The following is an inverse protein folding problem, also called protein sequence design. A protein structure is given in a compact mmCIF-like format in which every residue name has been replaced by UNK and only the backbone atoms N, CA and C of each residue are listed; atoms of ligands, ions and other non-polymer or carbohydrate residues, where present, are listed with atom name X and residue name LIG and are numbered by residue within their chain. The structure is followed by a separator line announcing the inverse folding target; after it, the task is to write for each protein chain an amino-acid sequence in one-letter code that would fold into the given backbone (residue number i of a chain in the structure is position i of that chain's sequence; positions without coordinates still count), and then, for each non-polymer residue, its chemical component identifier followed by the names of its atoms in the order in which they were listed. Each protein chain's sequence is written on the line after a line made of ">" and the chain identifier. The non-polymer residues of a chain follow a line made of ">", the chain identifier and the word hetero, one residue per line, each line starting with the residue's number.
data_IF_115345835652
#
_entry.id   IF_115345835652
#
_cell.length_a   1.000
_cell.length_b   1.000
_cell.length_c   1.000
_cell.angle_alpha   90.00
_cell.angle_beta   90.00
_cell.angle_gamma   90.00
#
_symmetry.space_group_name_H-M   'P 1'
#
loop_
_entity.id
_entity.type
_entity.pdbx_description
1 polymer ?
#
# COMPACT_ATOMS: atom_id res chain seq x y z
N UNK A 1 -8.28 14.87 12.04
CA UNK A 1 -7.77 13.73 11.42
C UNK A 1 -6.56 14.70 10.52
N UNK A 2 -5.10 14.12 9.90
CA UNK A 2 -4.61 14.69 8.74
C UNK A 2 -4.96 13.69 7.46
N UNK A 3 -5.18 14.06 6.34
CA UNK A 3 -5.47 13.67 5.16
C UNK A 3 -4.44 12.01 4.93
N UNK A 4 -3.71 11.69 5.52
CA UNK A 4 -2.86 11.07 5.20
C UNK A 4 -3.60 9.58 5.89
N UNK A 5 -3.79 9.94 7.25
CA UNK A 5 -4.44 9.12 8.07
C UNK A 5 -5.58 8.91 7.44
N UNK A 6 -6.47 9.37 6.69
CA UNK A 6 -8.13 9.70 6.73
C UNK A 6 -7.96 8.06 5.28
N UNK A 7 -7.09 8.63 4.40
CA UNK A 7 -6.41 7.84 3.22
C UNK A 7 -6.06 6.71 3.38
N UNK A 8 -5.12 6.34 4.72
CA UNK A 8 -5.19 4.66 5.08
C UNK A 8 -6.39 3.86 5.31
N UNK A 9 -7.43 4.75 6.17
CA UNK A 9 -8.55 4.00 6.85
C UNK A 9 -9.12 3.83 5.80
N UNK A 10 -9.35 4.41 4.10
CA UNK A 10 -10.05 4.17 3.51
C UNK A 10 -9.52 3.08 2.32
N UNK A 11 -8.15 2.84 2.50
CA UNK A 11 -7.49 2.07 1.71
C UNK A 11 -6.85 0.81 2.25
N UNK A 12 -7.12 0.90 3.50
CA UNK A 12 -7.32 -0.14 4.47
C UNK A 12 -6.23 -0.19 4.87
N UNK A 13 -5.88 -0.12 6.61
CA UNK A 13 -5.24 0.19 7.32
C UNK A 13 -3.95 -0.77 7.81
N UNK A 14 -3.37 -0.79 8.00
CA UNK A 14 -1.72 -1.47 8.31
C UNK A 14 -2.19 -2.96 9.45
N UNK A 15 -3.39 -2.94 10.14
CA UNK A 15 -3.99 -3.80 10.74
C UNK A 15 -4.51 -4.44 10.11
N UNK A 16 -5.52 -4.17 9.45
CA UNK A 16 -6.31 -4.93 8.14
C UNK A 16 -5.99 -5.55 7.31
N UNK A 17 -4.52 -5.48 7.02
CA UNK A 17 -3.92 -5.56 5.81
C UNK A 17 -3.33 -7.31 6.57
N UNK A 18 -2.38 -6.56 7.65
CA UNK A 18 -2.16 -7.73 8.47
C UNK A 18 -3.18 -9.11 9.03
N UNK A 19 -4.54 -8.83 8.99
CA UNK A 19 -5.46 -9.38 9.10
C UNK A 19 -6.04 -10.71 8.20
N UNK A 20 -5.22 -10.00 6.87
CA UNK A 20 -5.91 -10.34 5.64
C UNK A 20 -4.45 -11.45 5.23
N UNK A 21 -3.29 -11.05 5.77
CA UNK A 21 -1.85 -11.62 4.82
C UNK A 21 -1.27 -10.50 3.95
N UNK A 22 -1.65 -9.63 3.84
CA UNK A 22 -0.91 -8.40 3.02
C UNK A 22 -0.31 -7.25 3.83
N UNK A 23 0.26 -7.70 5.18
CA UNK A 23 1.07 -7.09 5.76
C UNK A 23 1.57 -8.46 6.54
N UNK A 24 2.55 -8.93 6.08
CA UNK A 24 3.57 -9.80 7.01
C UNK A 24 5.35 -9.70 7.12
N UNK A 25 5.69 -10.39 8.00
CA UNK A 25 7.28 -9.85 8.58
C UNK A 25 7.62 -8.62 8.54
N UNK A 26 7.09 -7.64 9.32
CA UNK A 26 7.35 -6.16 8.72
C UNK A 26 7.10 -5.40 7.87
N UNK A 27 6.59 -6.16 6.58
CA UNK A 27 6.11 -5.62 5.17
C UNK A 27 5.15 -5.61 4.45
N UNK A 28 4.80 -4.91 3.95
CA UNK A 28 3.49 -4.84 2.63
C UNK A 28 3.95 -5.40 1.47
N UNK A 29 3.18 -6.52 1.12
CA UNK A 29 3.13 -7.92 0.33
C UNK A 29 2.61 -7.24 -0.95
N UNK A 30 3.15 -7.47 -2.22
CA UNK A 30 2.17 -7.46 -3.52
C UNK A 30 0.48 -8.13 -3.33
N UNK A 31 -0.32 -7.98 -3.69
CA UNK A 31 -1.77 -8.18 -3.57
C UNK A 31 -2.23 -7.73 -4.56
N UNK A 32 -3.76 -8.35 -5.02
CA UNK A 32 -4.44 -8.45 -5.73
C UNK A 32 -5.50 -7.32 -5.63
N UNK A 33 -5.78 -6.10 -6.48
CA UNK A 33 -7.10 -5.62 -5.56
C UNK A 33 -8.53 -6.45 -6.60
N UNK A 34 -9.55 -5.81 -5.31
CA UNK A 34 -10.85 -6.53 -6.21
C UNK A 34 -11.27 -6.57 -7.57
N UNK A 35 -10.40 -5.62 -8.99
CA UNK A 35 -10.16 -5.69 -9.96
C UNK A 35 -9.53 -6.64 -10.57
N UNK A 36 -8.71 -7.40 -9.55
CA UNK A 36 -7.74 -8.21 -10.31
C UNK A 36 -6.11 -8.11 -10.38
N UNK A 37 -6.01 -6.43 -10.26
CA UNK A 37 -4.56 -5.59 -10.93
C UNK A 37 -3.69 -5.91 -9.46
N UNK A 38 -2.00 -6.11 -10.16
CA UNK A 38 -1.36 -5.95 -9.13
C UNK A 38 -0.59 -4.65 -7.54
N UNK A 39 -1.29 -4.66 -6.78
CA UNK A 39 -1.50 -3.63 -5.74
C UNK A 39 -0.36 -3.89 -4.71
N UNK A 40 -0.19 -2.56 -4.11
CA UNK A 40 1.04 -2.74 -3.04
C UNK A 40 0.54 -1.67 -1.73
N UNK A 41 0.86 -1.28 -0.57
CA UNK A 41 0.93 -0.59 0.07
C UNK A 41 -0.58 -0.29 0.73
N UNK A 42 -0.81 1.36 0.53
CA UNK A 42 -2.25 1.71 0.84
C UNK A 42 -2.55 2.20 -0.42
N UNK A 43 -2.99 1.24 -1.31
CA UNK A 43 -4.03 1.23 -2.64
C UNK A 43 -3.36 1.50 -3.90
N UNK A 44 -1.60 1.24 -4.12
CA UNK A 44 -0.76 1.86 -5.24
C UNK A 44 -0.90 0.63 -6.27
N UNK A 45 -1.41 1.23 -7.06
CA UNK A 45 -1.47 0.22 -8.77
C UNK A 45 -0.09 0.16 -9.13
N UNK A 46 0.31 -1.04 -8.76
CA UNK A 46 2.15 -1.19 -9.36
C UNK A 46 1.98 -1.09 -11.04
N UNK A 47 2.94 0.11 -11.72
CA UNK A 47 2.83 1.01 -12.97
C UNK A 47 3.69 -0.16 -13.54
N UNK A 48 4.15 -0.26 -15.22
CA UNK A 48 4.88 -0.84 -15.99
C UNK A 48 6.23 -0.61 -15.54
N UNK A 49 7.14 -1.07 -15.17
CA UNK A 49 8.16 -0.93 -14.79
C UNK A 49 8.76 -0.64 -13.26
N UNK A 50 7.79 -0.75 -12.33
CA UNK A 50 7.67 -1.07 -10.80
C UNK A 50 8.14 -2.35 -10.92
N UNK A 51 8.66 -2.84 -9.53
CA UNK A 51 8.90 -3.66 -8.78
C UNK A 51 8.83 -3.96 -7.33
N UNK A 52 8.69 -4.50 -6.97
CA UNK A 52 8.70 -4.75 -4.91
C UNK A 52 8.43 -6.38 -4.95
N UNK A 53 9.41 -6.95 -5.24
CA UNK A 53 9.59 -8.15 -4.94
C UNK A 53 10.09 -8.65 -3.71
N UNK A 54 10.50 -7.83 -2.45
CA UNK A 54 10.56 -7.55 -1.06
C UNK A 54 9.76 -7.10 -0.67
N UNK A 55 8.51 -6.52 -0.90
CA UNK A 55 7.42 -5.93 -0.68
C UNK A 55 7.90 -3.88 -0.05
N UNK A 56 6.93 -3.68 1.01
CA UNK A 56 7.56 -2.36 1.26
C UNK A 56 7.82 -2.43 3.12
N UNK A 57 8.65 -1.38 3.90
CA UNK A 57 8.01 -0.95 4.96
C UNK A 57 7.33 -0.33 5.28
N UNK A 58 6.78 0.30 6.36
CA UNK A 58 5.91 1.36 6.60
C UNK A 58 6.44 2.40 6.49
N UNK A 59 7.59 2.77 6.52
CA UNK A 59 8.14 3.94 6.17
C UNK A 59 8.19 4.34 4.12
N UNK A 60 8.37 3.22 3.79
CA UNK A 60 8.43 3.31 2.47
C UNK A 60 7.04 3.01 1.73
N UNK A 61 6.31 2.50 2.43
CA UNK A 61 4.73 2.67 2.23
C UNK A 61 3.77 3.89 2.57
N UNK A 62 4.34 4.74 3.63
CA UNK A 62 3.71 5.77 3.73
C UNK A 62 4.30 6.94 2.55
N UNK A 63 5.69 6.97 1.88
CA UNK A 63 6.32 7.53 1.24
C UNK A 63 5.96 7.60 -0.13
N UNK A 64 5.16 6.06 -0.56
CA UNK A 64 4.55 6.21 -1.64
C UNK A 64 3.37 6.49 -1.42
N UNK A 65 2.46 6.67 -0.65
CA UNK A 65 1.18 7.25 -0.38
C UNK A 65 1.33 8.70 -0.61
N UNK A 66 2.40 9.19 -0.17
CA UNK A 66 2.66 10.60 -0.15
C UNK A 66 3.12 11.28 -1.60
N UNK A 67 3.64 10.25 -2.32
CA UNK A 67 4.13 10.67 -3.79
C UNK A 67 2.75 10.42 -4.39
N UNK A 68 2.01 9.64 -4.32
CA UNK A 68 0.74 9.35 -4.80
C UNK A 68 -0.17 10.43 -4.70
N UNK A 69 -0.59 11.02 -3.43
CA UNK A 69 -1.47 12.38 -3.21
C UNK A 69 -0.95 13.53 -4.03
N UNK A 70 0.39 13.60 -4.32
CA UNK A 70 1.13 14.56 -5.19
C UNK A 70 1.00 14.90 -6.78
N UNK A 71 0.51 14.18 -6.71
CA UNK A 71 0.52 13.44 -8.24
C UNK A 71 -1.53 13.43 -8.89
N UNK A 72 -1.30 13.38 -7.31
CA UNK A 72 -3.37 13.26 -7.94
C UNK A 72 -4.12 14.62 -8.00
#
# INVERSE_FOLDING_TARGET
>A
MDLITQLKIFEGTKEYQKYIGYYRNGRFQVYKDHLGYPTIGYGHLIKKGESFPNGLTDEEAEALLIKDIAIA
#
